data_IF_282763908632
#
_entry.id   IF_282763908632
#
_cell.length_a   1.000
_cell.length_b   1.000
_cell.length_c   1.000
_cell.angle_alpha   90.00
_cell.angle_beta   90.00
_cell.angle_gamma   90.00
#
_symmetry.space_group_name_H-M   'P 1'
#
loop_
_entity.id
_entity.type
_entity.pdbx_description
1 polymer ?
#
# COMPACT_ATOMS: atom_id res chain seq x y z
N UNK A 1 -3.45 9.36 -15.18
CA UNK A 1 -3.46 8.13 -14.49
C UNK A 1 -4.44 7.33 -15.18
N UNK A 2 -4.50 6.90 -15.81
CA UNK A 2 -5.09 5.49 -16.81
C UNK A 2 -3.77 5.16 -17.22
N UNK A 3 -2.69 6.02 -17.55
CA UNK A 3 -2.15 4.99 -18.66
C UNK A 3 -1.14 4.14 -17.80
N UNK A 4 -1.17 4.86 -15.86
CA UNK A 4 -0.16 3.78 -15.01
C UNK A 4 -1.26 2.57 -15.45
N UNK A 5 -2.47 2.92 -14.84
CA UNK A 5 -3.50 1.12 -14.96
C UNK A 5 -3.18 0.34 -16.07
N UNK A 6 -3.27 1.03 -17.45
CA UNK A 6 -3.00 0.19 -18.55
C UNK A 6 -1.47 -0.54 -18.87
N UNK A 7 -0.51 0.71 -18.26
CA UNK A 7 0.42 0.02 -17.73
C UNK A 7 0.81 -1.39 -17.15
N UNK A 8 0.06 -1.47 -16.29
CA UNK A 8 0.21 -2.24 -14.80
C UNK A 8 -0.76 -3.21 -14.90
N UNK A 9 0.22 -4.79 -15.02
CA UNK A 9 -0.65 -5.70 -14.91
C UNK A 9 -1.44 -6.18 -13.84
N UNK A 10 -2.54 -6.94 -13.81
CA UNK A 10 -3.17 -7.80 -12.42
C UNK A 10 -1.88 -7.59 -11.61
N UNK A 11 -0.75 -8.35 -11.44
CA UNK A 11 0.13 -8.84 -10.13
C UNK A 11 0.59 -7.26 -10.02
N UNK A 12 1.09 -6.55 -10.60
CA UNK A 12 1.45 -5.25 -10.17
C UNK A 12 0.51 -4.20 -9.51
N UNK A 13 -0.50 -4.70 -9.93
CA UNK A 13 -1.36 -4.12 -9.09
C UNK A 13 -1.95 -4.57 -7.16
N UNK A 14 -2.20 -5.86 -7.51
CA UNK A 14 -2.06 -5.94 -6.76
C UNK A 14 -1.01 -5.78 -5.26
N UNK A 15 0.19 -5.76 -6.20
CA UNK A 15 1.42 -5.44 -5.34
C UNK A 15 1.66 -4.58 -4.93
N UNK A 16 1.00 -3.67 -5.40
CA UNK A 16 0.77 -1.84 -5.35
C UNK A 16 -0.16 -1.98 -3.79
N UNK A 17 -1.03 -2.29 -4.05
CA UNK A 17 -2.32 -2.48 -3.41
C UNK A 17 -1.32 -3.19 -1.73
N UNK A 18 -1.42 -4.01 -1.99
CA UNK A 18 -0.38 -4.70 -0.50
C UNK A 18 0.34 -3.48 -0.13
N UNK A 19 1.40 -3.07 -0.97
CA UNK A 19 2.69 -2.07 -0.29
C UNK A 19 1.83 -1.10 0.35
N UNK A 20 0.64 -0.12 -0.61
CA UNK A 20 0.00 0.70 0.11
C UNK A 20 -0.79 0.25 1.61
N UNK A 21 -0.92 -1.16 1.78
CA UNK A 21 -1.43 -1.45 3.08
C UNK A 21 -0.99 -1.19 4.22
N UNK A 22 0.45 -1.94 4.01
CA UNK A 22 1.56 -2.75 4.52
C UNK A 22 2.43 -0.86 5.14
N UNK A 23 2.44 0.09 3.93
CA UNK A 23 2.92 1.22 4.57
C UNK A 23 2.24 1.96 6.00
N UNK A 24 0.75 2.17 5.10
CA UNK A 24 -0.41 2.46 6.12
C UNK A 24 -0.49 1.70 7.52
N UNK A 25 -0.08 0.37 7.64
CA UNK A 25 0.08 -0.12 8.67
C UNK A 25 1.29 0.47 9.57
N UNK A 26 2.50 0.27 9.08
CA UNK A 26 3.34 0.94 9.60
C UNK A 26 2.84 2.07 10.26
N UNK A 27 2.98 2.89 9.44
CA UNK A 27 2.84 4.75 10.05
C UNK A 27 1.71 4.43 10.75
N UNK A 28 0.51 3.89 11.18
CA UNK A 28 -0.56 3.50 11.88
C UNK A 28 0.68 3.09 13.51
N UNK A 29 1.08 2.38 13.11
CA UNK A 29 1.96 1.40 14.46
C UNK A 29 2.80 2.65 14.80
N UNK A 30 3.38 3.56 14.05
CA UNK A 30 4.47 4.33 14.61
C UNK A 30 3.79 5.45 15.66
N UNK A 31 2.71 6.29 15.09
CA UNK A 31 1.86 7.25 15.51
C UNK A 31 1.18 6.47 16.87
N UNK A 32 0.89 5.27 16.70
CA UNK A 32 0.34 4.48 17.91
C UNK A 32 1.07 3.52 18.64
N UNK A 33 2.21 3.62 19.11
CA UNK A 33 3.32 2.88 19.15
C UNK A 33 2.79 2.02 20.70
N UNK A 34 2.39 2.91 21.78
CA UNK A 34 1.83 2.80 23.13
C UNK A 34 0.32 2.07 22.88
N UNK A 35 -0.13 1.40 21.98
CA UNK A 35 -1.12 0.33 22.04
C UNK A 35 -0.92 -1.03 22.11
N UNK A 36 -1.30 -1.33 23.69
CA UNK A 36 -1.39 -2.07 24.42
C UNK A 36 -3.07 -2.71 24.34
#
# INVERSE_FOLDING_TARGET
MNLVALAMSGDDLVGLIIAILVTAYLVYALIRPEKL
#
